data_IF_629408777996
#
_entry.id   IF_629408777996
#
_cell.length_a   1.000
_cell.length_b   1.000
_cell.length_c   1.000
_cell.angle_alpha   90.00
_cell.angle_beta   90.00
_cell.angle_gamma   90.00
#
_symmetry.space_group_name_H-M   'P 1'
#
loop_
_entity.id
_entity.type
_entity.pdbx_description
1 polymer ?
#
# COMPACT_ATOMS: atom_id res chain seq x y z
N UNK A 1 -3.10 2.13 -10.21
CA UNK A 1 -2.61 1.63 -11.47
C UNK A 1 -1.23 2.33 -11.98
N UNK A 2 -1.91 3.66 -12.02
CA UNK A 2 -0.79 4.47 -12.75
C UNK A 2 0.80 4.55 -12.10
N UNK A 3 0.27 4.73 -10.97
CA UNK A 3 1.36 4.89 -9.69
C UNK A 3 2.64 3.98 -10.32
N UNK A 4 1.95 2.75 -10.09
CA UNK A 4 2.81 1.46 -10.58
C UNK A 4 3.61 1.45 -11.87
N UNK A 5 3.33 2.31 -12.50
CA UNK A 5 3.94 2.01 -13.91
C UNK A 5 3.04 0.99 -15.11
N UNK A 6 1.70 0.94 -14.76
CA UNK A 6 1.07 0.60 -15.66
C UNK A 6 0.01 1.05 -16.37
N UNK A 7 -0.32 0.97 -17.63
CA UNK A 7 -1.75 1.33 -18.16
C UNK A 7 -2.49 0.32 -18.71
N UNK A 8 -3.91 -0.18 -17.75
CA UNK A 8 -4.73 -0.69 -18.48
C UNK A 8 -5.28 -0.52 -20.08
N UNK A 9 -5.12 -2.31 -20.88
CA UNK A 9 -5.38 -1.80 -22.36
C UNK A 9 -7.20 -1.54 -22.36
N UNK A 10 -8.06 -1.95 -21.21
CA UNK A 10 -9.32 -2.06 -20.81
C UNK A 10 -9.32 -1.43 -19.48
N UNK A 11 -10.96 -0.49 -19.32
CA UNK A 11 -10.78 -0.87 -17.79
C UNK A 11 -12.88 -1.14 -17.74
N UNK A 12 -13.06 -2.12 -17.22
CA UNK A 12 -14.15 -2.58 -17.09
C UNK A 12 -14.57 -2.41 -15.91
N UNK A 13 -16.02 -2.36 -15.07
CA UNK A 13 -16.60 -2.29 -14.45
C UNK A 13 -18.08 -3.15 -14.57
N UNK A 14 -17.70 -4.50 -13.41
CA UNK A 14 -18.46 -5.80 -13.54
C UNK A 14 -20.33 -5.28 -12.91
N UNK A 15 -20.43 -3.67 -12.22
CA UNK A 15 -21.79 -3.19 -12.03
C UNK A 15 -22.60 -2.78 -13.19
N UNK A 16 -21.42 -2.33 -14.45
CA UNK A 16 -22.52 -2.56 -15.77
C UNK A 16 -22.83 -3.58 -16.81
N UNK A 17 -22.48 -4.60 -16.08
CA UNK A 17 -22.37 -5.74 -16.75
C UNK A 17 -23.77 -6.94 -15.84
N UNK A 18 -24.06 -6.28 -14.97
CA UNK A 18 -25.36 -7.14 -14.38
C UNK A 18 -26.03 -7.50 -15.54
N UNK A 19 -26.93 -7.22 -16.19
CA UNK A 19 -27.57 -7.80 -17.44
C UNK A 19 -27.08 -8.85 -18.05
N UNK A 20 -26.34 -8.84 -18.57
CA UNK A 20 -25.08 -9.70 -19.39
C UNK A 20 -25.06 -10.98 -18.11
N UNK A 21 -24.67 -10.60 -17.39
CA UNK A 21 -25.26 -11.97 -15.84
C UNK A 21 -26.04 -12.40 -15.85
N UNK A 22 -27.25 -12.01 -16.05
CA UNK A 22 -28.47 -12.42 -15.68
C UNK A 22 -29.12 -12.94 -16.84
N UNK A 23 -28.31 -12.47 -18.48
CA UNK A 23 -28.77 -13.78 -19.29
C UNK A 23 -27.92 -15.13 -19.79
N UNK A 24 -26.78 -14.84 -18.85
CA UNK A 24 -26.05 -16.41 -18.78
C UNK A 24 -27.18 -17.34 -17.44
N UNK A 25 -27.23 -16.50 -16.43
CA UNK A 25 -28.05 -17.56 -15.34
C UNK A 25 -29.22 -18.00 -16.40
N UNK A 26 -29.76 -16.85 -17.22
CA UNK A 26 -31.44 -17.52 -18.14
C UNK A 26 -30.64 -18.81 -18.84
N UNK A 27 -29.97 -18.53 -19.77
CA UNK A 27 -29.35 -19.61 -20.30
C UNK A 27 -29.07 -21.28 -19.53
N UNK A 28 -28.24 -20.54 -18.57
CA UNK A 28 -27.47 -21.95 -17.61
C UNK A 28 -28.91 -22.61 -16.83
N UNK A 29 -30.07 -22.08 -16.49
CA UNK A 29 -31.11 -22.54 -16.21
C UNK A 29 -32.01 -23.44 -17.06
N UNK A 30 -32.08 -22.80 -18.10
CA UNK A 30 -32.42 -23.23 -19.30
C UNK A 30 -31.77 -24.65 -19.86
N UNK A 31 -29.94 -24.86 -19.48
CA UNK A 31 -29.40 -26.03 -19.98
C UNK A 31 -29.83 -26.63 -18.54
N UNK A 32 -30.17 -26.60 -17.31
CA UNK A 32 -30.42 -27.54 -16.44
C UNK A 32 -29.63 -27.49 -15.55
N UNK A 33 -28.94 -26.40 -15.80
CA UNK A 33 -27.24 -26.00 -14.85
C UNK A 33 -27.55 -25.22 -13.70
N UNK A 34 -28.84 -24.50 -13.18
CA UNK A 34 -29.06 -23.62 -11.82
C UNK A 34 -30.50 -24.14 -11.54
N UNK A 35 -30.66 -23.74 -10.43
CA UNK A 35 -31.98 -24.05 -9.63
C UNK A 35 -31.66 -23.14 -8.69
N UNK A 36 -33.54 -21.64 -8.45
CA UNK A 36 -33.44 -21.46 -7.30
C UNK A 36 -33.89 -21.99 -5.84
N UNK A 37 -33.58 -21.46 -4.97
CA UNK A 37 -33.37 -22.12 -3.70
C UNK A 37 -33.93 -21.06 -2.71
N UNK A 38 -35.05 -21.81 -1.79
CA UNK A 38 -35.57 -20.91 -0.60
C UNK A 38 -35.18 -21.84 0.98
N UNK A 39 -34.20 -22.57 0.83
CA UNK A 39 -33.59 -23.01 2.17
C UNK A 39 -32.80 -21.97 3.06
N UNK A 40 -32.98 -22.10 3.92
CA UNK A 40 -32.06 -21.36 5.17
C UNK A 40 -30.60 -21.86 4.83
N UNK A 41 -29.85 -20.92 5.06
CA UNK A 41 -28.68 -21.21 5.04
C UNK A 41 -27.75 -22.56 5.96
N UNK A 42 -28.35 -22.34 6.98
CA UNK A 42 -27.84 -23.59 8.20
C UNK A 42 -28.60 -25.38 7.22
N UNK A 43 -29.70 -24.97 7.10
CA UNK A 43 -30.08 -26.28 6.26
C UNK A 43 -29.72 -26.70 5.06
N UNK A 44 -29.86 -25.36 4.53
CA UNK A 44 -28.74 -26.15 2.41
C UNK A 44 -27.37 -26.53 3.38
N UNK A 45 -26.80 -26.16 4.51
CA UNK A 45 -25.77 -26.10 4.41
C UNK A 45 -25.83 -27.66 5.58
N UNK A 46 -26.28 -28.09 6.02
CA UNK A 46 -26.19 -29.26 6.37
C UNK A 46 -26.63 -30.41 5.58
N UNK A 47 -27.34 -30.14 4.74
CA UNK A 47 -27.73 -31.59 3.52
C UNK A 47 -26.83 -31.38 2.20
N UNK A 48 -26.30 -30.30 2.01
CA UNK A 48 -24.69 -30.37 1.24
C UNK A 48 -23.76 -30.89 1.88
N UNK A 49 -23.81 -31.06 3.51
CA UNK A 49 -22.60 -32.14 3.86
C UNK A 49 -22.47 -33.26 4.23
N UNK A 50 -23.84 -33.40 4.09
CA UNK A 50 -24.49 -35.36 4.11
C UNK A 50 -24.72 -35.49 2.70
N UNK A 51 -24.01 -34.32 1.64
CA UNK A 51 -24.11 -34.94 0.29
C UNK A 51 -25.63 -35.44 -0.44
N UNK A 52 -26.00 -34.76 0.04
CA UNK A 52 -28.11 -34.21 -0.18
C UNK A 52 -28.72 -33.14 -1.08
N UNK A 53 -29.18 -33.46 -1.48
CA UNK A 53 -29.99 -32.94 -2.76
C UNK A 53 -30.68 -31.89 -1.68
N UNK A 54 -31.04 -30.77 -2.16
CA UNK A 54 -32.32 -29.98 -1.49
C UNK A 54 -33.70 -30.20 -2.20
N UNK A 55 -34.72 -30.35 -1.23
CA UNK A 55 -35.74 -30.10 -1.93
C UNK A 55 -36.27 -29.58 -3.44
N UNK A 56 -35.56 -28.27 -3.38
CA UNK A 56 -35.65 -27.27 -4.53
C UNK A 56 -34.83 -28.49 -5.90
N UNK A 57 -34.12 -28.95 -5.86
CA UNK A 57 -32.76 -29.06 -6.56
C UNK A 57 -33.51 -29.86 -8.15
N UNK A 58 -34.74 -30.30 -8.04
CA UNK A 58 -35.53 -30.71 -8.85
C UNK A 58 -36.31 -29.86 -9.70
N UNK A 59 -36.60 -28.79 -9.35
CA UNK A 59 -37.42 -27.95 -9.81
C UNK A 59 -37.41 -27.95 -11.62
N UNK A 60 -38.38 -27.85 -12.22
CA UNK A 60 -38.40 -28.05 -13.67
C UNK A 60 -37.70 -25.92 -14.07
N UNK A 61 -37.32 -25.64 -15.47
CA UNK A 61 -36.53 -24.73 -15.78
C UNK A 61 -37.71 -23.60 -15.80
N UNK A 62 -38.82 -23.73 -16.60
CA UNK A 62 -40.04 -22.91 -16.48
C UNK A 62 -40.15 -21.92 -15.36
N UNK A 63 -40.16 -22.90 -14.21
CA UNK A 63 -40.33 -22.55 -12.63
C UNK A 63 -39.12 -21.45 -12.00
N UNK A 64 -37.99 -22.33 -12.25
CA UNK A 64 -36.61 -21.65 -11.84
C UNK A 64 -36.54 -20.48 -12.79
N UNK A 65 -37.01 -20.40 -13.95
CA UNK A 65 -37.24 -19.13 -14.52
C UNK A 65 -37.71 -17.92 -14.48
N UNK A 66 -38.91 -18.44 -13.99
CA UNK A 66 -39.92 -17.07 -13.46
C UNK A 66 -39.62 -16.99 -11.84
N UNK A 67 -39.21 -17.86 -11.26
CA UNK A 67 -38.71 -17.12 -9.73
C UNK A 67 -36.93 -16.46 -9.37
N UNK A 68 -36.63 -16.77 -10.81
CA UNK A 68 -35.27 -15.64 -11.22
C UNK A 68 -35.64 -14.52 -11.61
N UNK A 69 -36.59 -14.39 -12.69
CA UNK A 69 -36.88 -13.15 -13.48
C UNK A 69 -37.65 -12.19 -11.89
N UNK A 70 -38.45 -13.04 -10.96
CA UNK A 70 -38.63 -12.25 -9.80
C UNK A 70 -37.50 -11.84 -8.94
N UNK A 71 -36.39 -12.39 -9.01
CA UNK A 71 -35.25 -12.08 -8.09
C UNK A 71 -35.07 -10.84 -8.64
N UNK A 72 -34.72 -10.94 -10.35
CA UNK A 72 -34.57 -10.01 -10.94
C UNK A 72 -35.12 -8.52 -10.57
N UNK A 73 -36.43 -8.46 -10.47
CA UNK A 73 -37.56 -7.62 -10.11
C UNK A 73 -37.69 -6.97 -9.02
N UNK A 74 -37.04 -7.32 -8.15
CA UNK A 74 -36.29 -7.36 -6.68
C UNK A 74 -37.43 -7.98 -5.46
N UNK A 75 -38.25 -8.68 -5.78
CA UNK A 75 -39.94 -9.23 -5.42
C UNK A 75 -39.39 -9.65 -4.17
N UNK A 76 -37.80 -10.22 -3.82
CA UNK A 76 -37.84 -10.96 -2.85
C UNK A 76 -36.78 -10.39 -1.70
N UNK A 77 -37.00 -10.41 -0.32
CA UNK A 77 -36.41 -9.92 0.52
C UNK A 77 -34.90 -10.72 0.67
N UNK A 78 -33.21 -9.90 1.11
CA UNK A 78 -32.17 -10.67 1.09
C UNK A 78 -32.42 -11.93 2.49
N UNK A 79 -31.86 -12.72 1.67
CA UNK A 79 -32.32 -14.14 2.52
C UNK A 79 -33.10 -15.19 1.98
N UNK A 80 -34.53 -14.58 1.40
CA UNK A 80 -35.65 -15.49 1.29
C UNK A 80 -35.24 -16.36 0.14
N UNK A 81 -34.12 -16.22 -1.30
CA UNK A 81 -34.30 -16.94 -1.93
C UNK A 81 -32.70 -16.86 -2.71
N UNK A 82 -31.94 -17.68 -3.27
CA UNK A 82 -30.98 -17.57 -4.13
C UNK A 82 -30.73 -18.44 -5.32
N UNK A 83 -30.05 -18.46 -6.29
CA UNK A 83 -29.63 -18.81 -7.89
C UNK A 83 -28.35 -19.89 -7.32
N UNK A 84 -28.55 -21.23 -7.79
CA UNK A 84 -27.63 -21.68 -7.42
C UNK A 84 -27.05 -22.79 -8.44
N UNK A 85 -25.67 -22.35 -8.72
CA UNK A 85 -25.11 -23.70 -9.69
C UNK A 85 -25.62 -25.20 -9.71
N UNK A 86 -26.24 -26.20 -10.39
CA UNK A 86 -26.04 -27.17 -10.25
C UNK A 86 -24.64 -27.86 -10.52
N UNK A 87 -24.39 -28.31 -9.24
CA UNK A 87 -22.99 -28.88 -9.29
C UNK A 87 -23.09 -30.57 -9.20
N UNK A 88 -21.89 -31.48 -9.12
CA UNK A 88 -22.10 -33.11 -8.18
C UNK A 88 -22.27 -32.67 -6.63
N UNK A 89 -23.30 -32.98 -6.39
CA UNK A 89 -23.79 -32.70 -4.72
C UNK A 89 -22.91 -33.75 -4.04
N UNK A 90 -22.27 -34.95 -4.52
CA UNK A 90 -21.66 -36.01 -3.80
C UNK A 90 -20.29 -35.65 -3.50
N UNK A 91 -19.75 -34.31 -4.53
CA UNK A 91 -18.16 -34.04 -4.44
C UNK A 91 -17.37 -34.00 -3.92
N UNK A 92 -16.39 -34.43 -3.43
CA UNK A 92 -15.37 -34.47 -1.95
C UNK A 92 -15.57 -33.21 -1.29
N UNK A 93 -14.92 -32.19 -2.12
CA UNK A 93 -15.05 -30.57 -1.67
C UNK A 93 -16.82 -30.45 -1.25
N UNK A 94 -16.77 -30.10 0.02
CA UNK A 94 -18.91 -29.14 0.51
C UNK A 94 -18.46 -28.00 -0.19
N UNK A 95 -17.81 -27.47 -0.63
CA UNK A 95 -17.62 -25.76 -0.92
C UNK A 95 -17.67 -25.36 -2.64
N UNK A 96 -17.58 -26.96 -2.98
CA UNK A 96 -18.20 -26.72 -4.74
C UNK A 96 -20.09 -27.63 -5.89
N UNK A 97 -20.29 -27.90 -4.03
CA UNK A 97 -21.42 -28.77 -3.87
C UNK A 97 -22.82 -27.67 -3.76
N UNK A 98 -23.38 -27.29 -5.40
CA UNK A 98 -24.55 -26.66 -5.20
C UNK A 98 -24.51 -25.17 -4.97
N UNK A 99 -22.90 -24.37 -5.40
CA UNK A 99 -22.98 -23.07 -4.70
C UNK A 99 -23.52 -22.01 -5.45
N UNK A 100 -23.64 -21.29 -4.64
CA UNK A 100 -24.62 -20.06 -4.84
C UNK A 100 -24.22 -19.02 -6.28
N UNK A 101 -24.89 -18.82 -7.18
CA UNK A 101 -24.34 -18.08 -8.36
C UNK A 101 -25.24 -16.52 -8.26
N UNK A 102 -26.30 -16.70 -7.34
CA UNK A 102 -26.89 -15.22 -6.98
C UNK A 102 -28.10 -15.01 -5.64
N UNK A 103 -27.67 -13.66 -5.47
CA UNK A 103 -28.10 -13.52 -4.32
C UNK A 103 -29.14 -11.98 -4.11
N UNK A 104 -29.84 -11.75 -3.40
CA UNK A 104 -30.46 -10.96 -2.76
C UNK A 104 -29.83 -9.48 -1.81
N UNK A 105 -29.41 -8.34 -2.04
CA UNK A 105 -29.20 -7.28 -1.29
C UNK A 105 -29.97 -6.33 -1.29
N UNK A 106 -29.97 -5.97 -0.36
CA UNK A 106 -31.00 -4.57 0.05
C UNK A 106 -30.11 -3.18 0.08
N UNK A 107 -28.88 -3.06 0.11
CA UNK A 107 -27.78 -2.03 0.07
C UNK A 107 -27.34 -1.49 -1.06
N UNK A 108 -27.79 -0.21 -1.57
CA UNK A 108 -27.79 0.04 -2.84
C UNK A 108 -26.29 0.22 -2.62
N UNK A 109 -25.89 -0.22 -4.25
CA UNK A 109 -24.62 0.20 -4.80
C UNK A 109 -24.23 1.24 -4.48
N UNK A 110 -23.22 1.41 -4.09
CA UNK A 110 -22.54 2.75 -4.41
C UNK A 110 -21.93 3.78 -5.47
N UNK A 111 -22.41 2.92 -6.83
CA UNK A 111 -22.81 3.73 -8.05
C UNK A 111 -24.06 3.72 -8.54
N UNK A 112 -24.28 4.91 -8.48
CA UNK A 112 -26.16 5.62 -8.83
C UNK A 112 -26.18 4.50 -10.19
N UNK A 113 -25.28 4.89 -11.54
CA UNK A 113 -26.00 3.94 -12.70
C UNK A 113 -26.48 2.21 -11.64
N UNK A 114 -25.87 1.77 -11.31
CA UNK A 114 -26.27 0.24 -10.56
C UNK A 114 -26.71 0.11 -8.82
N UNK A 115 -27.25 1.28 -8.76
CA UNK A 115 -27.64 1.29 -7.62
C UNK A 115 -29.08 1.09 -7.48
N UNK A 116 -29.78 0.85 -8.31
CA UNK A 116 -31.22 -0.17 -8.79
C UNK A 116 -31.30 -1.91 -8.42
N UNK A 117 -30.24 -2.13 -8.63
CA UNK A 117 -30.01 -3.85 -9.12
C UNK A 117 -30.09 -4.28 -7.46
N UNK A 118 -30.86 -5.44 -6.92
CA UNK A 118 -30.67 -5.93 -5.65
C UNK A 118 -30.39 -7.89 -5.86
N UNK A 119 -30.53 -8.11 -7.42
CA UNK A 119 -30.44 -9.21 -7.25
C UNK A 119 -28.69 -9.23 -7.96
N UNK A 120 -27.93 -9.72 -6.51
CA UNK A 120 -26.52 -9.90 -7.31
C UNK A 120 -25.74 -11.45 -7.76
N UNK A 121 -24.80 -11.45 -8.86
CA UNK A 121 -24.17 -12.68 -8.81
C UNK A 121 -23.13 -12.37 -7.51
N UNK A 122 -22.86 -14.01 -7.64
CA UNK A 122 -21.55 -14.04 -6.68
C UNK A 122 -20.34 -13.87 -7.55
N UNK A 123 -19.32 -13.80 -7.09
CA UNK A 123 -17.31 -13.71 -7.63
C UNK A 123 -17.45 -14.70 -8.24
N UNK A 124 -17.56 -15.77 -8.40
CA UNK A 124 -16.81 -17.40 -9.14
C UNK A 124 -18.25 -17.02 -10.06
N UNK A 125 -19.11 -16.69 -10.01
CA UNK A 125 -20.38 -16.81 -11.53
C UNK A 125 -19.83 -15.26 -12.19
N UNK A 126 -20.07 -14.18 -11.87
CA UNK A 126 -19.36 -13.41 -12.66
C UNK A 126 -18.06 -12.76 -13.25
N UNK A 127 -17.09 -13.34 -12.56
CA UNK A 127 -15.63 -13.79 -13.11
C UNK A 127 -15.63 -14.49 -13.77
N UNK A 128 -16.58 -15.79 -13.78
CA UNK A 128 -16.16 -16.70 -14.72
C UNK A 128 -16.79 -16.26 -16.29
N UNK A 129 -17.76 -15.37 -16.04
CA UNK A 129 -18.39 -15.03 -17.56
C UNK A 129 -17.57 -13.84 -18.06
N UNK A 130 -17.24 -13.08 -16.70
CA UNK A 130 -15.78 -12.01 -17.84
C UNK A 130 -14.73 -12.82 -18.68
N UNK A 131 -14.19 -13.75 -17.47
CA UNK A 131 -13.08 -14.33 -18.52
C UNK A 131 -13.47 -14.76 -19.68
N UNK A 132 -14.56 -15.06 -19.79
CA UNK A 132 -14.90 -16.17 -20.85
C UNK A 132 -15.18 -15.17 -22.10
N UNK A 133 -16.06 -14.27 -21.24
CA UNK A 133 -16.52 -13.05 -22.73
C UNK A 133 -15.03 -12.14 -22.99
N UNK A 134 -14.16 -11.93 -21.90
CA UNK A 134 -12.97 -11.02 -22.46
C UNK A 134 -11.89 -11.93 -23.15
N UNK A 135 -12.61 -13.13 -23.01
CA UNK A 135 -11.02 -13.71 -23.91
C UNK A 135 -9.86 -13.96 -23.15
N UNK A 136 -10.15 -14.19 -21.67
CA UNK A 136 -9.06 -14.14 -20.97
C UNK A 136 -8.29 -15.42 -21.12
N UNK A 137 -6.84 -15.61 -21.29
CA UNK A 137 -6.23 -17.11 -22.02
C UNK A 137 -5.31 -16.97 -20.06
N UNK A 138 -4.96 -16.11 -19.29
CA UNK A 138 -4.16 -16.47 -18.00
C UNK A 138 -5.03 -15.62 -16.95
N UNK A 139 -5.19 -16.64 -15.76
CA UNK A 139 -5.93 -15.90 -14.85
C UNK A 139 -4.61 -16.01 -13.14
N UNK A 140 -4.77 -14.94 -13.45
CA UNK A 140 -2.95 -15.01 -12.28
C UNK A 140 -4.09 -13.91 -10.83
N UNK A 141 -3.79 -14.86 -9.55
CA UNK A 141 -4.25 -14.26 -8.47
C UNK A 141 -3.92 -15.64 -7.27
N UNK A 142 -4.22 -14.47 -6.25
CA UNK A 142 -3.89 -15.39 -5.09
C UNK A 142 -4.58 -16.75 -4.86
N UNK A 143 -4.09 -17.55 -3.77
CA UNK A 143 -4.18 -18.66 -3.58
C UNK A 143 -5.49 -18.98 -2.49
N UNK A 144 -6.27 -17.96 -2.14
CA UNK A 144 -7.27 -18.08 -1.59
C UNK A 144 -8.02 -18.15 -2.43
N UNK A 145 -8.52 -18.18 -4.10
CA UNK A 145 -9.18 -18.25 -4.95
C UNK A 145 -8.82 -19.50 -5.29
N UNK A 146 -7.94 -20.54 -5.10
CA UNK A 146 -7.72 -21.71 -5.80
C UNK A 146 -9.05 -22.61 -6.02
N UNK A 147 -10.16 -22.90 -5.67
CA UNK A 147 -11.54 -23.48 -5.68
C UNK A 147 -12.09 -22.78 -6.88
N UNK A 148 -11.70 -21.12 -7.04
CA UNK A 148 -12.90 -20.66 -7.59
C UNK A 148 -12.80 -21.00 -8.93
N UNK A 149 -11.37 -21.78 -9.62
CA UNK A 149 -11.47 -22.37 -11.40
C UNK A 149 -12.34 -23.61 -10.83
N UNK A 150 -12.59 -24.32 -9.87
CA UNK A 150 -13.24 -25.77 -9.86
C UNK A 150 -14.60 -25.26 -9.63
N UNK A 151 -14.95 -24.47 -8.90
CA UNK A 151 -16.55 -23.74 -9.36
C UNK A 151 -17.22 -23.21 -10.39
N UNK A 152 -16.12 -22.58 -11.27
CA UNK A 152 -16.83 -22.06 -12.49
C UNK A 152 -16.08 -22.99 -13.85
N UNK A 153 -15.34 -24.36 -13.20
CA UNK A 153 -15.32 -25.22 -14.45
C UNK A 153 -16.50 -25.64 -14.54
N UNK A 154 -17.91 -25.61 -13.33
CA UNK A 154 -19.20 -26.42 -13.90
C UNK A 154 -19.94 -25.66 -14.73
N UNK A 155 -19.61 -24.19 -14.44
CA UNK A 155 -19.97 -23.21 -15.58
C UNK A 155 -19.86 -23.56 -16.97
N UNK A 156 -18.39 -23.36 -17.17
CA UNK A 156 -17.65 -24.01 -18.46
C UNK A 156 -18.62 -25.14 -18.74
N UNK A 157 -18.35 -26.14 -18.18
CA UNK A 157 -18.83 -27.37 -18.64
C UNK A 157 -20.49 -27.29 -19.19
N UNK A 158 -21.12 -26.45 -18.60
CA UNK A 158 -22.56 -26.48 -19.25
C UNK A 158 -22.60 -25.70 -20.60
N UNK A 159 -21.65 -24.59 -20.87
CA UNK A 159 -21.69 -24.18 -21.72
C UNK A 159 -20.68 -24.41 -22.93
N UNK A 160 -19.97 -26.04 -22.58
CA UNK A 160 -19.09 -26.33 -23.64
C UNK A 160 -17.99 -25.51 -23.83
N UNK A 161 -17.51 -24.21 -23.06
CA UNK A 161 -16.28 -23.59 -22.78
C UNK A 161 -14.87 -23.88 -22.46
N UNK A 162 -14.05 -23.12 -23.20
CA UNK A 162 -12.52 -23.99 -22.47
C UNK A 162 -12.35 -23.06 -21.17
N UNK A 163 -11.49 -23.68 -20.21
CA UNK A 163 -11.59 -22.66 -18.99
C UNK A 163 -9.70 -21.86 -19.14
N UNK A 164 -10.05 -20.86 -18.89
CA UNK A 164 -8.15 -20.20 -19.10
C UNK A 164 -7.28 -21.35 -18.24
N UNK A 165 -5.90 -20.95 -18.20
CA UNK A 165 -4.46 -21.26 -17.65
C UNK A 165 -4.81 -20.20 -16.16
N UNK A 166 -4.78 -21.08 -15.45
CA UNK A 166 -4.54 -20.26 -13.73
C UNK A 166 -3.20 -20.37 -13.33
N UNK A 167 -2.59 -19.44 -12.79
CA UNK A 167 -1.34 -19.34 -12.08
C UNK A 167 -1.79 -18.97 -10.68
N UNK A 168 -1.43 -19.33 -9.56
CA UNK A 168 -1.71 -18.92 -8.14
C UNK A 168 -0.25 -18.37 -7.47
N UNK A 169 -0.12 -17.58 -7.04
CA UNK A 169 0.60 -16.76 -6.05
C UNK A 169 0.24 -16.98 -4.78
N UNK A 170 0.92 -17.71 -3.34
CA UNK A 170 0.94 -17.45 -2.40
C UNK A 170 0.62 -16.39 -1.35
N UNK A 171 0.24 -16.09 -0.56
CA UNK A 171 0.03 -15.27 0.26
C UNK A 171 1.77 -14.09 0.53
N UNK A 172 1.27 -13.13 0.32
CA UNK A 172 2.09 -11.82 0.37
C UNK A 172 2.09 -11.12 2.00
N UNK A 173 2.74 -11.44 3.14
CA UNK A 173 3.03 -10.60 4.33
C UNK A 173 4.21 -9.47 4.06
N UNK A 174 4.01 -8.33 4.47
CA UNK A 174 4.73 -7.44 5.40
C UNK A 174 5.17 -7.26 6.49
N UNK A 175 5.82 -7.75 7.39
CA UNK A 175 5.76 -7.96 9.13
C UNK A 175 6.67 -6.37 9.40
N UNK A 176 7.07 -5.24 8.23
CA UNK A 176 7.26 -4.39 9.29
C UNK A 176 6.59 -3.52 9.55
N UNK A 177 5.02 -3.48 9.48
CA UNK A 177 4.38 -2.68 9.59
C UNK A 177 3.30 -3.43 11.10
N UNK A 178 3.31 -2.50 12.50
CA UNK A 178 2.19 -2.82 13.31
C UNK A 178 0.29 -2.77 12.97
N UNK A 179 0.58 -2.27 11.82
CA UNK A 179 -1.24 -2.51 10.90
C UNK A 179 -1.13 -3.58 9.98
N UNK A 180 -2.65 -4.69 10.03
CA UNK A 180 -2.35 -5.45 9.28
C UNK A 180 -2.89 -5.05 7.91
N UNK A 181 -2.38 -5.72 7.12
CA UNK A 181 -2.38 -5.44 5.31
C UNK A 181 -4.07 -5.78 4.94
N UNK A 182 -4.91 -5.47 5.81
CA UNK A 182 -6.44 -5.70 5.88
C UNK A 182 -7.04 -4.62 6.13
N UNK A 183 -8.30 -4.28 4.65
CA UNK A 183 -9.30 -3.47 4.60
C UNK A 183 -10.21 -2.85 5.27
N UNK A 184 -10.43 -3.67 6.46
CA UNK A 184 -11.41 -3.55 7.13
C UNK A 184 -10.59 -3.12 8.12
N UNK A 185 -9.58 -3.49 9.03
CA UNK A 185 -9.37 -2.86 9.61
C UNK A 185 -8.23 -1.65 9.64
N UNK A 186 -7.77 -1.59 8.76
CA UNK A 186 -7.26 -0.30 8.65
C UNK A 186 -8.25 0.95 8.19
N UNK A 187 -9.64 0.46 7.81
CA UNK A 187 -10.81 1.43 7.87
C UNK A 187 -11.04 1.62 8.96
N UNK A 188 -11.35 0.60 9.98
CA UNK A 188 -11.62 0.84 11.16
C UNK A 188 -10.64 1.92 12.02
N UNK A 189 -9.47 1.54 12.05
CA UNK A 189 -8.06 2.51 12.99
C UNK A 189 -8.32 4.15 11.93
N UNK A 190 -8.59 4.08 11.05
CA UNK A 190 -8.84 5.40 10.38
C UNK A 190 -10.22 6.46 11.01
N UNK A 191 -11.28 5.18 10.99
CA UNK A 191 -12.53 5.58 11.90
C UNK A 191 -12.39 6.51 13.22
N UNK A 192 -11.91 5.30 14.11
CA UNK A 192 -11.32 5.68 15.84
C UNK A 192 -10.29 6.70 15.51
N UNK A 193 -9.82 7.27 14.55
CA UNK A 193 -8.70 8.80 14.64
C UNK A 193 -7.40 8.11 15.16
N UNK A 194 -7.14 6.82 15.18
CA UNK A 194 -5.97 6.26 15.36
C UNK A 194 -4.70 6.33 13.85
N UNK A 195 -5.43 6.16 12.59
CA UNK A 195 -4.41 6.89 11.64
C UNK A 195 -5.52 7.87 11.02
N UNK A 196 -4.25 8.78 10.70
CA UNK A 196 -4.75 10.06 9.86
C UNK A 196 -5.66 9.68 8.71
N UNK A 197 -5.59 8.45 7.99
CA UNK A 197 -6.35 8.58 6.53
C UNK A 197 -5.79 7.28 5.91
N UNK A 198 -5.90 6.93 4.92
CA UNK A 198 -5.33 5.43 3.47
C UNK A 198 -4.03 6.32 3.45
N UNK A 199 -3.59 7.32 3.39
CA UNK A 199 -2.12 7.94 2.94
C UNK A 199 -1.55 8.11 4.39
N UNK A 200 -1.51 7.38 5.57
CA UNK A 200 -1.13 7.51 6.53
C UNK A 200 0.52 6.22 6.60
N UNK A 201 1.81 6.84 6.60
CA UNK A 201 3.21 6.10 6.80
C UNK A 201 2.84 4.63 7.44
N UNK A 202 2.04 4.68 8.56
CA UNK A 202 1.75 3.12 9.56
C UNK A 202 0.99 2.74 8.75
N UNK A 203 0.15 3.13 7.61
CA UNK A 203 -0.90 1.69 7.00
C UNK A 203 0.16 1.58 5.39
N UNK A 204 -0.11 -0.15 6.13
CA UNK A 204 0.98 -0.61 4.48
C UNK A 204 0.23 -0.60 3.32
N UNK A 205 -0.24 0.76 3.40
CA UNK A 205 -0.97 1.11 1.59
C UNK A 205 0.01 1.61 0.62
N UNK A 206 -0.54 1.31 -0.83
CA UNK A 206 0.07 1.86 -1.69
C UNK A 206 0.16 3.47 -1.94
N UNK A 207 -1.18 4.28 -1.39
CA UNK A 207 -1.13 5.58 -0.66
C UNK A 207 0.34 5.82 0.54
N UNK A 208 0.20 5.53 1.05
CA UNK A 208 1.02 5.46 1.99
C UNK A 208 2.87 5.53 2.35
N UNK A 209 2.95 4.20 1.00
CA UNK A 209 4.30 4.17 0.44
C UNK A 209 4.52 5.28 -0.59
N UNK A 210 3.52 6.03 -1.16
CA UNK A 210 3.70 6.90 -2.06
C UNK A 210 3.85 8.30 -1.32
N UNK A 211 3.04 8.29 -0.09
CA UNK A 211 3.20 9.42 0.61
C UNK A 211 4.85 9.66 1.02
N UNK A 212 5.21 8.71 1.84
CA UNK A 212 6.23 8.39 2.00
C UNK A 212 7.60 8.71 0.92
N UNK A 213 7.48 8.42 -0.60
CA UNK A 213 8.43 9.04 -1.71
C UNK A 213 8.41 7.50 -1.69
N UNK A 214 8.08 6.61 -1.53
CA UNK A 214 8.27 5.22 -2.57
C UNK A 214 7.99 5.50 -3.70
N UNK A 215 8.71 5.20 -4.55
CA UNK A 215 8.55 5.52 -6.11
C UNK A 215 7.58 4.04 -6.12
N UNK A 216 6.47 3.47 -7.21
CA UNK A 216 5.19 2.72 -7.56
C UNK A 216 6.97 1.62 -8.63
N UNK A 217 7.27 2.39 -8.89
CA UNK A 217 8.75 1.33 -9.83
C UNK A 217 9.63 0.68 -8.78
N UNK A 218 9.90 0.86 -7.76
CA UNK A 218 10.35 0.41 -6.72
C UNK A 218 9.29 -1.39 -5.78
N UNK A 219 8.67 -0.92 -5.77
CA UNK A 219 7.40 -1.90 -5.40
C UNK A 219 6.79 -2.70 -6.75
N UNK A 220 7.06 -2.11 -7.28
CA UNK A 220 6.59 -3.28 -8.73
C UNK A 220 7.81 -4.40 -9.00
N UNK A 221 9.05 -3.74 -9.04
CA UNK A 221 10.76 -4.40 -9.26
C UNK A 221 10.26 -5.38 -7.93
N UNK A 222 10.43 -4.75 -6.37
CA UNK A 222 10.14 -5.92 -5.69
C UNK A 222 9.23 -7.40 -5.53
N UNK A 223 8.38 -6.68 -6.24
CA UNK A 223 7.30 -8.12 -6.22
C UNK A 223 7.70 -8.74 -7.08
N UNK A 224 8.18 -8.10 -8.04
CA UNK A 224 8.37 -9.03 -9.30
C UNK A 224 9.72 -10.35 -9.04
N UNK A 225 10.44 -9.39 -8.12
CA UNK A 225 11.67 -10.53 -7.83
C UNK A 225 10.96 -11.90 -6.87
N UNK A 226 9.44 -11.60 -6.34
CA UNK A 226 9.37 -12.74 -5.62
C UNK A 226 9.19 -13.70 -6.41
N UNK A 227 8.45 -13.67 -7.70
CA UNK A 227 8.05 -14.23 -8.79
C UNK A 227 6.36 -15.08 -8.07
N UNK A 228 5.99 -16.10 -8.59
CA UNK A 228 4.46 -16.38 -8.47
C UNK A 228 4.76 -18.20 -7.78
N UNK A 229 5.39 -18.21 -6.98
CA UNK A 229 5.49 -19.15 -6.08
C UNK A 229 4.08 -19.13 -5.62
N UNK A 230 4.04 -20.74 -5.37
CA UNK A 230 2.37 -20.98 -4.11
C UNK A 230 2.87 -20.87 -2.80
N UNK A 231 3.70 -21.27 -2.53
CA UNK A 231 3.90 -20.81 -1.22
C UNK A 231 3.88 -19.31 -0.95
N UNK A 232 3.70 -19.11 0.88
CA UNK A 232 3.41 -17.81 1.33
C UNK A 232 5.01 -17.20 1.33
N UNK A 233 4.72 -15.79 1.27
CA UNK A 233 6.51 -14.91 1.07
C UNK A 233 6.08 -13.84 2.07
N UNK A 234 7.44 -13.68 2.82
CA UNK A 234 7.17 -12.57 3.70
C UNK A 234 8.04 -11.33 2.54
N UNK A 235 7.09 -10.23 2.21
CA UNK A 235 8.18 -9.02 1.26
C UNK A 235 8.90 -8.60 2.00
N UNK A 236 10.30 -8.69 1.83
CA UNK A 236 11.03 -7.89 3.02
C UNK A 236 11.15 -6.18 2.85
N UNK A 237 11.02 -5.40 3.26
CA UNK A 237 10.77 -3.69 3.08
C UNK A 237 11.95 -3.57 2.87
N UNK A 238 13.03 -3.90 3.10
CA UNK A 238 14.75 -3.53 2.58
C UNK A 238 14.36 -3.67 1.14
N UNK A 239 13.95 -4.85 0.46
CA UNK A 239 14.09 -4.68 -1.13
C UNK A 239 13.47 -3.87 -1.77
N UNK A 240 12.07 -3.22 -1.31
CA UNK A 240 11.70 -2.04 -1.53
C UNK A 240 12.42 -0.86 -1.56
N UNK A 241 13.38 -0.56 -0.46
CA UNK A 241 14.14 0.39 -0.07
C UNK A 241 15.10 0.21 -0.86
N UNK A 242 15.87 -0.74 -1.38
CA UNK A 242 16.93 -1.50 -1.74
C UNK A 242 16.72 -0.08 -3.29
N UNK A 243 15.55 -0.77 -4.13
CA UNK A 243 14.89 -0.47 -5.57
C UNK A 243 14.58 0.89 -5.23
N UNK A 244 13.63 1.55 -4.29
CA UNK A 244 13.78 2.84 -4.62
C UNK A 244 14.81 3.89 -3.97
N UNK A 245 16.16 3.23 -3.49
CA UNK A 245 17.42 4.24 -3.37
C UNK A 245 17.88 4.36 -4.61
N UNK A 246 17.99 3.42 -5.46
CA UNK A 246 18.73 3.46 -6.89
C UNK A 246 17.40 4.07 -7.75
N UNK A 247 16.62 4.78 -7.39
CA UNK A 247 16.07 5.68 -8.22
C UNK A 247 15.92 7.07 -7.69
N UNK A 248 16.00 7.11 -6.44
CA UNK A 248 16.16 8.52 -5.47
C UNK A 248 17.61 8.88 -5.44
N UNK A 249 18.52 8.32 -5.35
CA UNK A 249 19.99 8.63 -4.45
C UNK A 249 20.19 9.74 -5.69
N UNK A 250 20.53 9.56 -6.71
CA UNK A 250 21.06 10.76 -7.62
C UNK A 250 20.61 12.08 -7.40
N UNK A 251 19.16 11.71 -7.64
CA UNK A 251 18.44 13.17 -7.67
C UNK A 251 18.19 14.05 -5.97
N UNK A 252 18.51 13.09 -5.23
CA UNK A 252 17.96 13.79 -3.71
C UNK A 252 19.11 15.07 -3.52
N UNK A 253 18.62 16.09 -2.94
CA UNK A 253 19.44 16.99 -2.03
C UNK A 253 20.00 16.54 -1.27
N UNK A 254 20.87 16.87 -0.58
CA UNK A 254 21.72 16.71 1.02
C UNK A 254 20.95 17.24 1.59
N UNK A 255 20.41 17.36 2.74
CA UNK A 255 19.92 18.56 3.70
C UNK A 255 20.18 17.80 5.01
N UNK A 256 20.11 18.86 6.13
CA UNK A 256 20.43 18.81 7.80
C UNK A 256 19.00 18.57 7.85
N UNK A 257 18.78 17.52 9.33
CA UNK A 257 17.75 17.52 9.87
C UNK A 257 18.34 17.35 11.13
N UNK A 258 18.52 18.20 12.73
CA UNK A 258 18.38 17.65 13.48
C UNK A 258 16.96 17.55 14.25
N UNK A 259 17.08 16.70 15.19
CA UNK A 259 16.04 16.35 16.11
C UNK A 259 16.44 16.30 17.47
N UNK A 260 15.22 16.59 18.31
CA UNK A 260 15.55 16.88 19.65
C UNK A 260 17.04 17.76 20.01
N UNK A 261 17.09 18.69 19.52
CA UNK A 261 18.72 19.25 18.84
C UNK A 261 19.28 19.88 20.39
N UNK A 262 20.17 20.15 20.95
CA UNK A 262 21.06 20.78 22.04
C UNK A 262 21.94 22.12 21.12
N UNK A 263 21.15 22.71 21.89
CA UNK A 263 22.03 23.94 21.60
C UNK A 263 23.15 24.31 22.60
N UNK A 264 24.55 24.60 21.31
CA UNK A 264 25.69 24.55 21.71
C UNK A 264 25.84 26.37 21.03
N UNK A 265 26.25 27.15 21.93
CA UNK A 265 26.92 28.48 21.28
C UNK A 265 28.27 28.08 20.49
N UNK A 266 28.31 28.65 19.39
CA UNK A 266 29.71 28.43 18.93
C UNK A 266 30.87 29.70 19.32
N UNK A 267 32.13 29.47 19.22
CA UNK A 267 33.11 30.55 19.19
C UNK A 267 33.77 30.19 18.51
N UNK A 268 33.77 31.64 17.45
CA UNK A 268 34.88 31.52 16.26
C UNK A 268 34.22 30.89 14.81
N UNK A 269 34.93 30.54 13.92
CA UNK A 269 34.74 29.79 12.97
C UNK A 269 33.94 30.79 11.96
N UNK A 270 33.88 30.28 10.54
CA UNK A 270 33.30 30.94 9.66
C UNK A 270 31.58 31.30 9.64
N UNK A 271 31.53 32.63 8.95
CA UNK A 271 30.07 32.84 9.47
C UNK A 271 29.11 31.83 8.13
N UNK A 272 29.37 31.27 7.40
CA UNK A 272 28.70 30.55 6.68
C UNK A 272 29.30 29.11 5.99
N UNK A 273 28.68 28.20 6.32
CA UNK A 273 28.75 26.75 5.85
C UNK A 273 28.69 26.33 4.45
N UNK A 274 29.53 25.46 3.79
CA UNK A 274 29.28 25.08 2.29
C UNK A 274 29.22 23.70 1.71
N UNK A 275 28.52 22.87 2.75
CA UNK A 275 28.30 21.51 2.36
C UNK A 275 28.14 21.54 1.03
N UNK A 276 28.69 19.90 0.06
CA UNK A 276 27.96 19.99 -0.69
C UNK A 276 26.48 19.80 -1.02
N UNK A 277 25.84 19.93 -2.05
CA UNK A 277 24.13 19.51 -2.53
C UNK A 277 24.30 18.12 -2.58
N UNK A 278 25.24 17.12 -3.48
CA UNK A 278 24.95 16.14 -3.57
C UNK A 278 27.30 15.62 -3.38
N UNK A 279 27.22 14.62 -2.43
CA UNK A 279 28.40 14.56 -2.72
C UNK A 279 29.24 13.66 -3.65
N UNK A 280 28.35 13.01 -5.26
CA UNK A 280 29.20 12.32 -5.89
C UNK A 280 28.76 13.12 -7.30
N UNK A 281 27.89 14.51 -7.10
CA UNK A 281 27.63 14.99 -8.29
C UNK A 281 28.07 16.78 -7.86
N UNK A 282 29.00 16.87 -7.94
CA UNK A 282 30.26 18.34 -7.87
C UNK A 282 29.39 19.29 -8.60
N UNK A 283 28.57 19.10 -9.96
CA UNK A 283 28.12 19.77 -10.92
C UNK A 283 26.98 20.31 -9.96
N UNK A 284 26.53 20.10 -9.45
CA UNK A 284 25.52 20.76 -8.35
C UNK A 284 25.61 21.77 -7.26
N UNK A 285 26.95 21.55 -7.21
CA UNK A 285 27.42 22.80 -6.52
C UNK A 285 27.65 22.90 -5.25
N UNK A 286 27.60 23.92 -3.86
CA UNK A 286 27.45 23.49 -3.10
C UNK A 286 26.28 24.53 -1.83
N UNK A 287 25.58 23.75 -0.88
CA UNK A 287 24.54 24.77 -0.09
C UNK A 287 25.00 25.85 0.49
N UNK A 288 24.40 27.11 0.99
CA UNK A 288 25.40 27.98 1.71
C UNK A 288 24.17 27.90 3.02
N UNK A 289 25.02 27.51 4.11
CA UNK A 289 24.24 27.37 5.46
C UNK A 289 24.62 28.47 6.32
N UNK A 290 24.15 29.06 6.70
CA UNK A 290 24.17 30.53 7.84
C UNK A 290 24.25 29.65 9.51
N UNK A 291 25.78 30.08 9.65
CA UNK A 291 25.73 29.61 11.33
C UNK A 291 25.27 30.34 12.40
N UNK A 292 25.25 31.72 12.26
CA UNK A 292 24.87 31.91 13.61
C UNK A 292 25.56 32.11 14.49
N UNK A 293 25.38 32.51 15.69
CA UNK A 293 25.85 32.75 17.34
C UNK A 293 26.11 30.88 17.95
N UNK A 294 25.34 30.38 17.62
CA UNK A 294 24.94 29.02 18.20
C UNK A 294 24.32 28.09 17.01
N UNK A 295 25.28 26.55 17.27
CA UNK A 295 24.40 25.16 16.30
C UNK A 295 23.81 24.80 17.18
N UNK A 296 22.80 23.90 16.30
CA UNK A 296 22.27 22.67 17.07
C UNK A 296 22.81 21.09 16.22
N UNK A 297 22.64 20.20 17.43
CA UNK A 297 22.58 19.09 16.93
C UNK A 297 22.04 17.94 17.89
N UNK A 298 23.01 16.53 17.22
CA UNK A 298 21.56 15.82 18.19
C UNK A 298 22.20 15.48 19.28
N UNK A 299 21.58 15.43 20.62
CA UNK A 299 22.38 15.53 21.63
C UNK A 299 23.35 14.12 21.80
N UNK A 300 23.20 12.61 21.29
CA UNK A 300 24.04 11.68 20.85
C UNK A 300 25.58 11.98 20.06
N UNK A 301 25.61 13.25 19.50
CA UNK A 301 26.48 13.64 18.73
C UNK A 301 27.40 14.95 19.34
N UNK A 302 26.81 15.04 20.52
CA UNK A 302 27.61 15.85 21.65
C UNK A 302 29.13 15.03 22.25
N UNK A 303 29.77 15.53 21.27
CA UNK A 303 31.23 14.65 22.22
C UNK A 303 32.03 15.09 23.81
N UNK A 304 32.41 14.13 24.44
CA UNK A 304 32.74 14.46 25.64
C UNK A 304 33.55 15.82 25.52
N UNK A 305 33.23 16.66 27.25
CA UNK A 305 33.65 17.91 27.26
C UNK A 305 35.72 17.51 27.01
N UNK A 306 35.82 19.05 26.01
CA UNK A 306 37.46 18.31 25.69
C UNK A 306 37.37 17.58 24.83
N UNK A 307 36.99 16.85 24.24
CA UNK A 307 36.82 16.29 22.68
C UNK A 307 36.68 17.15 21.47
N UNK A 308 36.89 16.57 20.19
CA UNK A 308 36.20 17.32 19.02
C UNK A 308 35.01 16.80 18.41
N UNK A 309 34.49 17.41 17.56
CA UNK A 309 33.55 16.80 16.73
C UNK A 309 33.61 17.63 15.18
N UNK A 310 34.09 17.04 14.01
CA UNK A 310 33.83 18.05 13.14
C UNK A 310 31.80 18.55 12.69
N UNK A 311 31.80 19.49 12.83
CA UNK A 311 30.87 20.01 11.75
C UNK A 311 30.37 19.91 10.66
N UNK A 312 29.65 19.46 9.64
CA UNK A 312 30.05 18.60 8.50
C UNK A 312 29.64 20.85 7.60
N UNK A 313 30.69 21.10 6.14
CA UNK A 313 30.87 21.74 5.94
C UNK A 313 31.01 22.72 6.76
N UNK A 314 31.34 23.20 8.10
CA UNK A 314 31.43 23.76 8.76
C UNK A 314 33.21 23.99 9.50
N UNK A 315 33.55 22.71 9.83
CA UNK A 315 34.35 21.92 10.44
C UNK A 315 34.90 21.71 11.70
N UNK A 316 36.02 21.41 12.13
CA UNK A 316 36.48 21.08 13.66
C UNK A 316 35.93 21.78 14.59
N UNK A 317 35.33 21.28 15.67
CA UNK A 317 35.23 22.15 16.76
C UNK A 317 35.58 21.27 18.10
N UNK A 318 35.86 21.95 19.15
CA UNK A 318 35.76 20.81 20.48
C UNK A 318 34.99 21.42 21.33
N UNK A 319 33.94 20.69 21.87
CA UNK A 319 33.28 20.63 22.94
C UNK A 319 34.15 21.39 24.68
N UNK A 320 33.12 22.54 25.20
CA UNK A 320 33.78 22.68 26.10
C UNK A 320 32.41 22.57 26.67
N UNK A 321 32.26 22.82 28.27
CA UNK A 321 31.42 22.71 29.13
C UNK A 321 30.00 23.08 28.58
N UNK A 322 29.99 24.25 28.17
CA UNK A 322 28.42 24.73 27.46
C UNK A 322 28.70 25.33 26.15
N UNK A 323 29.71 25.53 25.66
CA UNK A 323 29.94 25.46 23.92
C UNK A 323 31.22 24.81 22.80
N UNK A 324 30.77 25.14 21.44
CA UNK A 324 31.68 24.62 20.84
C UNK A 324 32.68 25.55 20.58
N UNK A 325 33.82 25.32 20.52
CA UNK A 325 35.14 26.26 19.96
C UNK A 325 35.69 25.74 18.53
N UNK A 326 35.64 26.35 17.96
CA UNK A 326 36.17 26.33 16.77
C UNK A 326 37.95 26.30 16.80
N UNK A 327 38.35 24.79 16.38
CA UNK A 327 39.75 24.52 16.40
C UNK A 327 40.48 25.15 15.32
N UNK A 328 40.27 24.81 14.06
CA UNK A 328 41.02 25.66 12.83
C UNK A 328 41.62 24.53 12.55
N UNK A 329 41.40 22.99 12.76
CA UNK A 329 42.49 21.98 12.30
C UNK A 329 41.88 21.40 11.03
N UNK A 330 42.75 20.59 10.01
CA UNK A 330 42.57 20.34 8.67
C UNK A 330 41.30 18.99 9.01
N UNK A 331 41.12 18.75 7.38
CA UNK A 331 40.08 17.99 7.58
C UNK A 331 41.13 16.39 7.42
N UNK A 332 41.97 16.57 7.55
CA UNK A 332 43.08 15.28 8.29
C UNK A 332 42.66 14.27 9.27
N UNK A 333 42.27 15.63 10.43
CA UNK A 333 41.54 14.85 12.15
C UNK A 333 40.63 13.89 11.31
N UNK A 334 39.28 13.87 10.52
CA UNK A 334 38.80 13.44 10.13
C UNK A 334 38.84 11.86 9.63
N UNK A 335 39.85 11.97 8.26
CA UNK A 335 40.75 10.90 7.89
C UNK A 335 41.48 9.90 8.45
N UNK A 336 41.98 11.04 9.60
CA UNK A 336 42.65 9.79 10.80
C UNK A 336 42.50 9.01 11.79
N UNK A 337 40.66 9.46 11.50
CA UNK A 337 39.66 8.58 12.44
C UNK A 337 39.35 8.98 13.60
N UNK A 338 39.92 10.37 14.30
CA UNK A 338 40.35 10.80 15.30
C UNK A 338 38.97 11.81 15.73
N UNK A 339 38.07 12.10 14.64
CA UNK A 339 37.05 12.75 14.85
C UNK A 339 35.94 12.59 14.16
N UNK A 340 34.80 12.12 14.61
CA UNK A 340 33.50 12.26 13.85
C UNK A 340 32.88 13.40 13.59
N UNK A 341 32.44 12.73 12.20
CA UNK A 341 31.23 14.04 11.20
C UNK A 341 29.94 13.73 11.24
N UNK A 342 29.62 15.31 12.17
CA UNK A 342 28.25 15.20 11.89
C UNK A 342 27.15 16.36 11.52
N UNK A 343 25.72 16.16 11.42
CA UNK A 343 24.96 17.69 11.11
C UNK A 343 24.70 18.26 12.32
N UNK A 344 24.46 19.17 11.75
CA UNK A 344 23.71 20.11 12.32
C UNK A 344 23.11 21.58 11.65
N UNK A 345 22.49 22.33 12.20
CA UNK A 345 21.81 23.41 12.20
C UNK A 345 22.12 24.77 12.79
N UNK A 346 21.73 25.79 12.24
CA UNK A 346 21.90 26.93 12.91
C UNK A 346 20.86 27.11 13.74
N UNK A 347 21.07 27.31 14.71
CA UNK A 347 19.79 27.70 16.16
C UNK A 347 18.74 28.82 16.22
N UNK A 348 19.18 29.80 15.04
CA UNK A 348 18.15 30.98 15.08
C UNK A 348 17.89 30.77 14.14
N UNK A 349 18.56 30.50 12.36
CA UNK A 349 17.91 30.53 11.18
C UNK A 349 17.04 29.13 10.87
N UNK A 350 17.55 27.96 11.65
CA UNK A 350 16.74 27.17 11.44
C UNK A 350 15.40 27.06 11.48
N UNK A 351 14.58 25.95 10.86
CA UNK A 351 13.27 26.36 10.33
C UNK A 351 12.50 24.82 11.23
N UNK A 352 11.48 24.68 12.23
CA UNK A 352 11.07 23.88 12.39
C UNK A 352 10.39 22.77 11.45
N UNK A 353 10.89 21.54 11.99
CA UNK A 353 10.24 20.45 11.00
C UNK A 353 9.86 19.27 11.52
N UNK A 354 8.85 18.41 11.02
CA UNK A 354 8.11 16.75 11.43
C UNK A 354 8.48 16.36 10.46
N UNK A 355 9.18 15.25 11.07
CA UNK A 355 9.39 14.28 10.45
C UNK A 355 8.37 13.14 10.76
N UNK A 356 7.22 12.81 9.51
CA UNK A 356 6.60 11.27 10.11
C UNK A 356 7.02 10.26 9.77
N UNK A 357 6.95 9.14 10.59
CA UNK A 357 7.73 7.66 10.29
C UNK A 357 6.56 7.07 10.68
N UNK A 358 6.61 5.37 10.79
CA UNK A 358 5.90 4.45 10.84
C UNK A 358 5.72 4.10 12.04
N UNK A 359 7.08 4.38 12.72
CA UNK A 359 6.93 4.29 14.17
C UNK A 359 6.64 5.50 15.32
N UNK A 360 5.99 6.61 14.81
CA UNK A 360 5.57 7.90 15.55
C UNK A 360 6.68 9.16 14.78
N UNK A 361 6.01 10.17 14.93
CA UNK A 361 6.91 11.96 14.23
C UNK A 361 7.56 12.20 15.24
N UNK A 362 8.77 12.11 14.67
CA UNK A 362 10.51 12.91 15.23
C UNK A 362 10.00 13.82 14.82
N UNK A 363 10.34 15.33 15.79
CA UNK A 363 10.60 16.70 15.76
C UNK A 363 11.54 16.95 16.18
N UNK A 364 11.66 18.11 15.19
CA UNK A 364 13.15 19.19 15.38
C UNK A 364 13.17 20.27 14.35
N UNK A 365 14.67 20.36 14.16
CA UNK A 365 14.56 21.70 13.31
C UNK A 365 15.62 21.49 12.32
N UNK A 366 15.66 21.73 10.85
CA UNK A 366 16.12 21.66 9.36
C UNK A 366 16.87 22.64 9.18
N UNK A 367 17.61 22.73 8.08
CA UNK A 367 18.16 23.97 7.85
C UNK A 367 17.90 24.83 6.80
N UNK A 368 17.46 26.18 6.81
CA UNK A 368 17.01 26.94 6.39
C UNK A 368 16.60 27.07 4.89
N UNK A 369 17.15 26.59 4.15
CA UNK A 369 16.76 25.73 2.81
C UNK A 369 15.99 24.84 3.00
N UNK A 370 15.79 23.70 3.70
CA UNK A 370 14.39 23.16 3.49
C UNK A 370 12.79 23.96 3.31
N UNK A 371 13.24 25.36 3.27
CA UNK A 371 11.65 26.19 3.09
C UNK A 371 11.33 26.36 2.10
N UNK A 372 12.73 26.14 0.49
CA UNK A 372 12.77 26.10 -0.73
C UNK A 372 12.37 24.93 -1.46
N UNK A 373 12.57 23.78 -1.00
CA UNK A 373 11.69 22.69 -1.42
C UNK A 373 10.16 22.82 -1.85
N UNK A 374 9.81 22.19 -3.32
CA UNK A 374 8.69 21.94 -3.39
C UNK A 374 8.03 20.71 -2.53
N UNK A 375 6.61 21.15 -2.29
CA UNK A 375 5.75 19.83 -1.78
C UNK A 375 6.21 18.69 -2.91
N UNK A 376 6.04 17.46 -2.69
CA UNK A 376 6.54 16.07 -3.32
C UNK A 376 7.88 15.90 -3.27
N UNK A 377 9.01 16.69 -3.50
CA UNK A 377 10.33 17.00 -3.78
C UNK A 377 10.91 15.93 -2.84
N UNK A 378 12.01 15.15 -3.34
CA UNK A 378 12.20 14.07 -1.84
C UNK A 378 13.90 14.97 -2.04
N UNK A 379 14.50 14.95 0.13
CA UNK A 379 15.35 14.70 -0.04
C UNK A 379 16.28 13.92 0.94
N UNK A 380 17.45 14.42 1.26
CA UNK A 380 18.16 13.11 2.07
C UNK A 380 18.71 13.47 3.04
N UNK A 381 17.86 13.46 4.15
CA UNK A 381 18.39 13.58 5.37
C UNK A 381 19.66 13.27 6.00
N UNK A 382 20.13 13.68 5.80
CA UNK A 382 21.74 13.66 6.49
C UNK A 382 22.06 12.34 7.56
N UNK A 383 22.42 11.26 7.95
CA UNK A 383 22.71 10.33 8.59
C UNK A 383 21.22 9.77 9.02
N UNK A 384 19.94 10.31 8.82
CA UNK A 384 18.72 10.13 9.07
C UNK A 384 18.18 8.88 7.76
N UNK A 385 18.08 9.60 6.59
CA UNK A 385 17.32 8.77 5.60
C UNK A 385 17.07 9.61 4.78
N UNK A 386 16.15 9.18 3.08
CA UNK A 386 15.47 9.91 2.50
C UNK A 386 13.82 10.23 3.06
N UNK A 387 13.73 11.35 2.47
CA UNK A 387 12.15 12.15 3.08
C UNK A 387 11.99 12.52 2.05
N UNK A 388 10.57 13.09 2.24
CA UNK A 388 9.74 13.25 0.92
C UNK A 388 8.90 14.89 1.28
N UNK A 389 9.20 15.68 0.80
CA UNK A 389 8.54 17.11 1.66
C UNK A 389 6.81 17.26 1.58
N UNK A 390 6.16 17.27 2.24
CA UNK A 390 4.69 17.09 2.24
C UNK A 390 4.44 18.77 2.46
N UNK A 391 4.61 19.64 3.21
CA UNK A 391 3.88 20.51 3.31
C UNK A 391 5.14 21.86 3.87
N UNK A 392 4.70 22.94 3.40
CA UNK A 392 5.51 24.22 4.08
C UNK A 392 4.01 24.86 4.72
N UNK A 393 3.87 25.63 6.32
CA UNK A 393 3.19 26.22 6.47
C UNK A 393 3.12 25.68 8.64
N UNK A 394 1.77 26.47 8.92
CA UNK A 394 1.52 26.41 9.98
C UNK A 394 2.40 26.84 10.93
N UNK A 395 4.04 27.57 10.87
CA UNK A 395 5.05 27.69 11.59
C UNK A 395 5.65 26.29 11.70
N UNK A 396 5.62 25.63 10.70
CA UNK A 396 6.07 24.51 9.99
C UNK A 396 6.59 23.76 9.09
N UNK A 397 7.91 22.58 8.94
CA UNK A 397 7.59 22.08 7.14
C UNK A 397 7.23 20.67 8.19
N UNK A 398 6.62 19.73 7.43
CA UNK A 398 5.89 18.65 7.15
C UNK A 398 6.82 17.66 6.02
N UNK A 399 8.05 16.74 6.88
CA UNK A 399 8.37 15.70 5.75
C UNK A 399 7.90 13.92 6.16
N UNK A 400 7.51 12.99 5.22
CA UNK A 400 7.41 11.36 5.44
C UNK A 400 8.77 10.89 5.04
N UNK A 401 8.87 10.42 5.93
CA UNK A 401 10.22 8.92 5.91
C UNK A 401 9.91 8.33 5.11
N UNK A 402 10.80 8.29 4.54
CA UNK A 402 10.98 6.99 2.93
C UNK A 402 11.68 5.56 3.73
N UNK A 403 12.92 5.48 3.71
CA UNK A 403 13.98 4.80 4.13
C UNK A 403 15.57 5.28 4.49
N UNK A 404 16.30 4.50 5.17
CA UNK A 404 17.54 5.12 5.08
C UNK A 404 18.05 5.05 4.09
#
# INVERSE_FOLDING_TARGET
IEYLGFEPDEVVRASDRVETYYEYARELVEAGGAYTCTCGGEEFSALKNDARACPHRDKNAATTLEEFEAMVDGAYDPGDIVLRVRTDIEHRNPALRDWVAFRMIDTPHPREEAAGYRCWPMLDFQSGIDDHEFSITHIIRGIDLQDSAKRQGFVYDYFGWEYPEVVHWGHVQIDAYDVAMSTSTIKERIEAGELDGWDDPRAPTVAGLRRRGIRGKAIVEAMTELGTSTSNVDLAMSSIYAANRELIDDESDRRFFVRDGVEKTLLGGPETAEPPLHPDHEERGTRSIPVGGAVRVEPDDVPPNGKRVWLKGLGPVRHTRNAFEFTGDDIEVVREGDVNVVHWVPADESVPLRLRTMDGDATGRAEPGIASHDPDEVVQFERIGFAKIDRHGNGESVAYFAHR
#
